data_IF_503733821032
#
_entry.id   IF_503733821032
#
_cell.length_a   1.000
_cell.length_b   1.000
_cell.length_c   1.000
_cell.angle_alpha   90.00
_cell.angle_beta   90.00
_cell.angle_gamma   90.00
#
_symmetry.space_group_name_H-M   'P 1'
#
loop_
_entity.id
_entity.type
_entity.pdbx_description
1 polymer ?
#
# COMPACT_ATOMS: atom_id res chain seq x y z
N UNK A 1 12.95 28.55 -17.04
CA UNK A 1 13.49 28.24 -15.77
C UNK A 1 12.46 28.18 -14.48
N UNK A 2 11.71 29.32 -14.54
CA UNK A 2 10.65 29.69 -13.37
C UNK A 2 9.75 28.79 -13.57
N UNK A 3 8.74 28.47 -14.96
CA UNK A 3 7.95 27.75 -15.14
C UNK A 3 8.10 26.36 -14.68
N UNK A 4 9.28 25.64 -15.39
CA UNK A 4 9.56 24.15 -15.09
C UNK A 4 9.73 24.03 -13.49
N UNK A 5 10.36 24.92 -13.24
CA UNK A 5 10.24 24.38 -11.12
C UNK A 5 8.60 24.56 -10.71
N UNK A 6 8.22 25.03 -11.32
CA UNK A 6 6.68 25.29 -10.55
C UNK A 6 6.38 23.96 -11.19
N UNK A 7 6.27 23.70 -12.20
CA UNK A 7 5.84 22.03 -13.00
C UNK A 7 6.14 21.17 -11.95
N UNK A 8 8.01 21.16 -11.78
CA UNK A 8 7.86 19.80 -10.91
C UNK A 8 7.29 19.79 -9.33
N UNK A 9 7.11 20.88 -8.70
CA UNK A 9 6.62 21.47 -7.85
C UNK A 9 5.28 20.63 -7.43
N UNK A 10 4.51 20.88 -8.48
CA UNK A 10 3.10 20.68 -8.58
C UNK A 10 2.69 19.01 -8.61
N UNK A 11 3.65 18.44 -9.76
CA UNK A 11 3.86 17.49 -9.83
C UNK A 11 3.96 16.43 -8.36
N UNK A 12 5.37 16.68 -7.54
CA UNK A 12 4.96 15.79 -5.90
C UNK A 12 4.03 15.99 -5.43
N UNK A 13 3.05 16.91 -4.93
CA UNK A 13 1.91 17.43 -4.27
C UNK A 13 0.80 16.13 -5.18
N UNK A 14 0.92 16.04 -6.31
CA UNK A 14 -0.34 14.80 -6.66
C UNK A 14 0.22 13.10 -5.98
N UNK A 15 1.54 13.14 -6.19
CA UNK A 15 2.14 11.82 -5.42
C UNK A 15 1.22 11.30 -3.89
N UNK A 16 1.93 12.86 -3.45
CA UNK A 16 1.25 12.79 -1.43
C UNK A 16 -0.13 12.43 -1.87
N UNK A 17 -0.78 13.06 -2.31
CA UNK A 17 -2.21 12.52 -2.11
C UNK A 17 -2.69 11.75 -2.59
N UNK A 18 -2.51 10.84 -3.60
CA UNK A 18 -2.55 8.98 -4.14
C UNK A 18 -1.86 8.24 -2.83
N UNK A 19 -0.92 8.46 -2.46
CA UNK A 19 -0.54 7.83 -1.18
C UNK A 19 -1.73 7.58 -0.46
N UNK A 20 -2.20 9.06 0.13
CA UNK A 20 -3.31 9.46 1.55
C UNK A 20 -4.48 8.44 1.06
N UNK A 21 -4.79 8.46 0.10
CA UNK A 21 -6.12 7.86 -0.50
C UNK A 21 -6.06 6.56 -0.75
N UNK A 22 -4.81 6.15 -0.55
CA UNK A 22 -4.71 4.45 -0.60
C UNK A 22 -4.76 4.19 1.15
N UNK A 23 -4.09 4.69 1.80
CA UNK A 23 -4.55 4.57 2.93
C UNK A 23 -5.75 4.45 3.65
N UNK A 24 -6.17 5.30 3.28
CA UNK A 24 -7.97 5.63 3.34
C UNK A 24 -8.65 4.29 2.93
N UNK A 25 -8.48 3.93 2.00
CA UNK A 25 -8.96 2.19 1.40
C UNK A 25 -8.47 1.58 2.36
N UNK A 26 -7.29 1.32 2.59
CA UNK A 26 -6.59 0.19 3.34
C UNK A 26 -7.01 0.43 4.74
N UNK A 27 -7.69 1.47 5.32
CA UNK A 27 -8.38 1.02 6.86
C UNK A 27 -9.54 0.70 6.65
N UNK A 28 -10.30 1.18 5.28
CA UNK A 28 -11.71 0.70 5.66
C UNK A 28 -11.82 -1.07 5.24
N UNK A 29 -11.04 -1.43 4.20
CA UNK A 29 -11.13 -2.80 3.87
C UNK A 29 -10.58 -3.58 4.56
N UNK A 30 -9.10 -3.42 4.94
CA UNK A 30 -8.34 -4.29 5.51
C UNK A 30 -7.96 -3.68 6.47
N UNK A 31 -7.96 -2.96 7.51
CA UNK A 31 -6.99 -2.81 8.75
C UNK A 31 -7.50 -3.88 9.71
N UNK A 32 -8.81 -4.23 9.73
CA UNK A 32 -9.53 -5.12 10.77
C UNK A 32 -8.83 -6.19 10.60
N UNK A 33 -8.37 -7.03 10.07
CA UNK A 33 -7.73 -8.00 9.78
C UNK A 33 -6.48 -8.16 10.02
N UNK A 34 -5.40 -7.21 9.10
CA UNK A 34 -4.84 -6.84 8.64
C UNK A 34 -3.40 -6.31 9.87
N UNK A 35 -4.18 -5.37 10.51
CA UNK A 35 -3.58 -4.60 11.48
C UNK A 35 -2.96 -2.88 10.67
N UNK A 36 -2.34 -2.32 11.19
CA UNK A 36 -2.27 -1.20 10.97
C UNK A 36 -1.69 -1.19 9.66
N UNK A 37 -1.39 -0.12 8.74
CA UNK A 37 -0.95 0.22 7.00
C UNK A 37 0.39 -0.30 7.09
N UNK A 38 1.17 0.25 7.81
CA UNK A 38 2.85 0.15 7.69
C UNK A 38 3.33 -1.48 8.21
N UNK A 39 2.08 -2.28 9.47
CA UNK A 39 2.01 -3.58 9.47
C UNK A 39 1.95 -4.35 8.43
N UNK A 40 0.47 -4.45 7.98
CA UNK A 40 -0.21 -4.45 6.48
C UNK A 40 0.55 -4.50 5.28
N UNK A 41 1.26 -3.55 5.12
CA UNK A 41 1.74 -3.27 3.44
C UNK A 41 3.43 -4.33 4.18
N UNK A 42 4.42 -4.14 5.00
CA UNK A 42 4.91 -4.59 5.18
C UNK A 42 5.05 -6.37 5.22
N UNK A 43 4.06 -7.21 4.92
CA UNK A 43 4.19 -8.27 5.28
C UNK A 43 4.51 -9.01 3.70
N UNK A 44 4.53 -7.86 3.08
CA UNK A 44 5.04 -8.75 1.48
C UNK A 44 5.90 -7.49 0.72
N UNK A 45 6.86 -8.07 0.07
CA UNK A 45 7.27 -7.39 -0.77
C UNK A 45 6.63 -6.68 -1.94
N UNK A 46 7.46 -5.87 -2.44
CA UNK A 46 6.77 -4.56 -3.46
C UNK A 46 6.50 -5.39 -4.61
N UNK A 47 7.20 -6.41 -5.27
CA UNK A 47 6.66 -7.08 -6.50
C UNK A 47 5.50 -8.27 -6.15
N UNK A 48 5.47 -8.34 -4.64
CA UNK A 48 4.22 -9.67 -4.56
C UNK A 48 2.69 -8.82 -4.55
N UNK A 49 2.86 -7.56 -3.69
CA UNK A 49 1.65 -6.36 -3.85
C UNK A 49 1.76 -6.54 -5.03
N UNK A 50 2.45 -6.17 -6.34
CA UNK A 50 2.26 -5.89 -8.01
C UNK A 50 0.71 -7.12 -8.21
N UNK A 51 1.77 -8.47 -7.97
CA UNK A 51 0.88 -9.23 -8.28
C UNK A 51 -0.68 -9.53 -7.88
N UNK A 52 -0.61 -9.42 -6.49
CA UNK A 52 -2.08 -8.92 -6.27
C UNK A 52 -3.22 -7.84 -6.83
N UNK A 53 -2.35 -6.91 -7.73
CA UNK A 53 -3.13 -6.04 -8.51
C UNK A 53 -3.48 -6.20 -9.89
N UNK A 54 -2.50 -7.25 -10.37
CA UNK A 54 -2.89 -7.27 -11.75
C UNK A 54 -4.22 -7.64 -12.42
N UNK A 55 -4.82 -7.20 -13.32
CA UNK A 55 -6.46 -7.69 -13.40
C UNK A 55 -7.23 -7.62 -12.69
N UNK A 56 -7.11 -6.44 -12.62
CA UNK A 56 -7.98 -5.54 -11.60
C UNK A 56 -8.43 -6.02 -10.18
N UNK A 57 -6.74 -6.74 -9.60
CA UNK A 57 -7.00 -7.30 -8.17
C UNK A 57 -7.32 -8.67 -8.32
N UNK A 58 -7.49 -9.79 -9.28
CA UNK A 58 -8.09 -10.98 -9.16
C UNK A 58 -7.71 -11.29 -7.96
N UNK A 59 -5.75 -11.63 -8.29
CA UNK A 59 -5.59 -12.49 -6.86
C UNK A 59 -6.03 -11.92 -5.42
N UNK A 60 -6.20 -10.65 -5.53
CA UNK A 60 -6.53 -9.80 -4.04
C UNK A 60 -7.66 -10.46 -4.05
N UNK A 61 -9.26 -10.77 -4.83
CA UNK A 61 -10.42 -10.83 -4.46
C UNK A 61 -10.18 -12.64 -3.99
N UNK A 62 -9.70 -13.43 -5.13
CA UNK A 62 -9.74 -14.94 -4.31
C UNK A 62 -9.01 -14.83 -3.47
N UNK A 63 -8.35 -14.43 -2.73
CA UNK A 63 -7.37 -14.66 -1.49
C UNK A 63 -8.45 -14.31 -0.38
N UNK A 64 -9.79 -13.81 -0.63
CA UNK A 64 -10.57 -13.66 0.27
C UNK A 64 -12.02 -13.91 -0.39
N UNK A 65 -12.23 -15.00 -1.02
CA UNK A 65 -13.58 -15.00 -1.41
C UNK A 65 -13.78 -16.34 -0.14
N UNK A 66 -13.55 -17.06 0.22
CA UNK A 66 -14.13 -17.20 2.16
C UNK A 66 -14.40 -16.26 2.49
N UNK A 67 -14.19 -15.11 2.90
CA UNK A 67 -14.49 -14.07 3.57
C UNK A 67 -15.59 -12.83 2.77
N UNK A 68 -17.11 -13.11 2.72
CA UNK A 68 -18.02 -12.94 1.87
C UNK A 68 -17.88 -11.23 2.07
N UNK A 69 -17.97 -10.85 3.16
CA UNK A 69 -17.42 -9.65 3.85
C UNK A 69 -16.66 -8.81 3.22
N UNK A 70 -15.80 -9.22 3.61
CA UNK A 70 -14.34 -8.77 2.93
C UNK A 70 -14.56 -8.75 1.19
N UNK A 71 -15.07 -9.65 0.88
CA UNK A 71 -14.79 -9.84 -1.04
C UNK A 71 -15.65 -9.32 -1.22
N UNK A 72 -16.76 -8.75 -1.08
CA UNK A 72 -17.73 -7.73 -1.09
C UNK A 72 -16.98 -6.20 -1.26
N UNK A 73 -16.28 -5.99 0.03
CA UNK A 73 -15.70 -4.91 0.01
C UNK A 73 -14.79 -4.20 -0.82
N UNK A 74 -13.52 -5.90 -1.20
CA UNK A 74 -12.67 -5.62 -1.97
C UNK A 74 -13.40 -5.48 -3.27
N UNK A 75 -14.79 -6.15 -3.95
CA UNK A 75 -15.37 -5.92 -4.93
C UNK A 75 -15.85 -4.57 -5.79
N UNK A 76 -16.76 -3.95 -4.59
CA UNK A 76 -17.16 -2.55 -5.06
C UNK A 76 -15.52 -1.59 -5.19
N UNK A 77 -14.40 -1.77 -5.03
CA UNK A 77 -13.57 -0.70 -5.42
C UNK A 77 -13.34 -0.58 -6.35
N UNK A 78 -13.23 1.07 -6.72
CA UNK A 78 -13.59 1.59 -8.58
C UNK A 78 -11.67 0.86 -8.81
N UNK A 79 -11.64 1.36 -10.05
CA UNK A 79 -10.03 1.22 -10.31
C UNK A 79 -9.34 1.90 -9.97
N UNK A 80 -9.50 3.29 -9.28
CA UNK A 80 -9.03 4.30 -8.85
C UNK A 80 -8.85 4.01 -7.58
N UNK A 81 -9.52 3.33 -6.71
CA UNK A 81 -9.55 2.61 -5.07
C UNK A 81 -8.62 1.94 -5.55
N UNK A 82 -8.35 1.03 -6.14
CA UNK A 82 -7.29 0.07 -6.39
C UNK A 82 -6.26 0.32 -6.61
N UNK A 83 -6.06 0.86 -7.64
CA UNK A 83 -4.44 1.86 -7.85
C UNK A 83 -4.19 2.82 -6.64
N UNK A 84 -4.73 3.12 -6.18
CA UNK A 84 -4.29 4.12 -4.83
C UNK A 84 -3.65 2.73 -4.04
N UNK A 85 -4.76 2.31 -3.53
CA UNK A 85 -4.54 1.13 -2.48
C UNK A 85 -2.91 0.11 -3.20
N UNK A 86 -2.69 -0.21 -4.28
CA UNK A 86 -1.73 -0.89 -4.93
C UNK A 86 -0.45 0.23 -4.50
N UNK A 87 -0.60 1.46 -4.55
CA UNK A 87 0.42 2.57 -5.02
C UNK A 87 0.58 2.85 -2.77
N UNK A 88 0.17 2.51 -2.46
CA UNK A 88 0.16 2.46 -0.94
C UNK A 88 0.57 1.18 -0.28
N UNK A 89 0.24 -0.01 -0.71
CA UNK A 89 0.93 -1.33 -0.19
C UNK A 89 2.12 -1.00 -1.12
N UNK A 90 2.68 -0.78 -2.00
CA UNK A 90 4.20 -1.14 -2.89
C UNK A 90 5.06 0.00 -2.24
N UNK A 91 4.31 1.26 -1.57
CA UNK A 91 5.24 2.54 -1.26
C UNK A 91 5.50 1.90 0.25
N UNK A 92 4.76 1.29 0.82
CA UNK A 92 4.76 0.86 2.44
C UNK A 92 5.38 -0.57 2.52
N UNK A 93 6.05 -1.68 1.49
CA UNK A 93 6.26 -2.78 1.19
C UNK A 93 7.29 -3.03 2.23
N UNK A 94 8.03 -4.48 2.66
CA UNK A 94 9.36 -4.38 3.32
C UNK A 94 10.01 -4.02 2.68
N UNK A 95 10.29 -4.45 1.23
CA UNK A 95 11.64 -4.20 0.57
C UNK A 95 11.85 -2.54 0.36
N UNK A 96 10.67 -1.74 -0.01
CA UNK A 96 10.44 -0.35 -0.18
C UNK A 96 11.62 0.86 0.31
N UNK A 97 12.42 0.36 1.44
CA UNK A 97 12.92 1.43 2.13
C UNK A 97 12.38 2.74 2.91
N UNK A 98 10.66 1.91 2.38
CA UNK A 98 9.72 3.57 3.37
C UNK A 98 9.72 2.63 5.05
N UNK A 99 10.48 2.73 5.64
CA UNK A 99 10.29 2.13 7.06
C UNK A 99 9.09 2.37 8.28
N UNK A 100 8.50 2.17 7.66
CA UNK A 100 7.53 2.60 8.84
C UNK A 100 7.52 2.15 10.45
N UNK A 101 8.25 2.66 11.16
CA UNK A 101 8.53 2.07 12.50
C UNK A 101 9.12 0.58 12.62
N UNK A 102 8.94 -0.06 11.76
CA UNK A 102 9.45 -0.85 12.61
C UNK A 102 10.76 -0.46 13.04
N UNK A 103 10.74 -0.43 13.64
CA UNK A 103 11.41 -0.69 13.72
C UNK A 103 11.87 -1.00 14.52
N UNK A 104 12.16 -1.88 14.52
CA UNK A 104 12.71 -2.81 14.94
C UNK A 104 12.36 -3.19 14.82
N UNK A 105 12.35 -3.08 15.26
CA UNK A 105 12.22 -4.19 15.17
C UNK A 105 11.10 -4.14 15.16
N UNK A 106 11.25 -4.45 14.74
CA UNK A 106 9.62 -4.37 14.46
C UNK A 106 8.65 -4.44 14.06
N UNK A 107 9.04 -4.16 13.99
CA UNK A 107 8.12 -3.93 13.35
C UNK A 107 8.05 -4.48 12.46
N UNK A 108 8.61 -4.62 11.89
CA UNK A 108 8.39 -5.09 11.18
C UNK A 108 9.41 -5.27 11.06
N UNK A 109 9.96 -5.14 10.81
CA UNK A 109 10.64 -5.35 10.89
C UNK A 109 11.08 -4.55 10.23
N UNK A 110 11.05 -4.80 9.70
CA UNK A 110 11.28 -4.04 9.46
C UNK A 110 12.23 -3.63 8.61
N UNK A 111 12.56 -4.22 9.11
CA UNK A 111 13.38 -3.93 8.77
C UNK A 111 13.76 -3.74 8.30
N UNK A 112 13.62 -3.95 7.75
CA UNK A 112 14.74 -4.01 7.21
C UNK A 112 15.08 -3.24 6.89
N UNK A 113 15.47 -2.95 6.26
CA UNK A 113 15.97 -2.80 6.86
C UNK A 113 16.42 -1.84 7.35
N UNK A 114 16.35 -2.40 7.95
CA UNK A 114 16.11 -2.41 8.43
C UNK A 114 16.65 -2.57 8.32
N UNK A 115 16.98 -2.32 8.54
CA UNK A 115 17.01 -2.47 8.87
C UNK A 115 17.18 -2.45 8.88
N UNK A 116 17.69 -2.84 9.10
CA UNK A 116 17.58 -2.85 9.09
C UNK A 116 17.04 -3.07 10.04
N UNK A 117 17.80 -3.46 10.07
CA UNK A 117 17.73 -3.40 9.89
C UNK A 117 17.39 -3.51 9.91
N UNK A 118 18.07 -3.71 10.00
CA UNK A 118 18.18 -4.04 10.06
C UNK A 118 18.21 -4.07 9.94
#
# INVERSE_FOLDING_TARGET
MRAIMILFFLLGFLQADYNEKGMHVYKKACKSCHGSGDYGAGQLDEAQWEDYFVFHAQKLKKVHEDSPEIYKKIKVLSSNKLASLEDFLVGNAKDSGSVGGCDGNRCGIKSGKVKIAK
#
